data_IF_413472803036
#
_entry.id   IF_413472803036
#
_cell.length_a   1.000
_cell.length_b   1.000
_cell.length_c   1.000
_cell.angle_alpha   90.00
_cell.angle_beta   90.00
_cell.angle_gamma   90.00
#
_symmetry.space_group_name_H-M   'P 1'
#
loop_
_entity.id
_entity.type
_entity.pdbx_description
1 polymer ?
#
# COMPACT_ATOMS: atom_id res chain seq x y z
N UNK A 1 -70.46 7.71 -1.87
CA UNK A 1 -69.88 6.36 -0.74
C UNK A 1 -68.70 5.62 -1.80
N UNK A 2 -67.55 5.42 -1.94
CA UNK A 2 -66.94 5.07 -2.55
C UNK A 2 -65.43 4.15 -1.00
N UNK A 3 -64.89 3.19 -0.85
CA UNK A 3 -63.81 2.98 0.22
C UNK A 3 -62.71 3.62 -0.26
N UNK A 4 -62.14 4.48 1.05
CA UNK A 4 -60.89 4.88 1.19
C UNK A 4 -59.80 3.95 1.81
N UNK A 5 -59.01 3.32 0.82
CA UNK A 5 -58.15 2.58 1.48
C UNK A 5 -57.27 3.45 2.20
N UNK A 6 -56.56 2.93 3.59
CA UNK A 6 -55.42 3.35 4.19
C UNK A 6 -54.35 2.80 3.78
N UNK A 7 -53.33 3.75 3.07
CA UNK A 7 -52.10 3.73 2.48
C UNK A 7 -51.14 3.11 3.85
N UNK A 8 -50.89 1.76 3.61
CA UNK A 8 -49.99 1.10 4.59
C UNK A 8 -48.72 0.82 4.06
N UNK A 9 -48.39 1.34 2.79
CA UNK A 9 -46.94 0.90 2.99
C UNK A 9 -45.77 2.05 2.77
N UNK A 10 -45.34 2.51 4.12
CA UNK A 10 -44.04 2.74 4.13
C UNK A 10 -43.84 2.44 5.31
N UNK A 11 -43.49 1.35 5.32
CA UNK A 11 -42.34 0.82 5.89
C UNK A 11 -41.18 1.03 5.22
N UNK A 12 -40.91 1.65 5.61
CA UNK A 12 -39.27 1.92 5.27
C UNK A 12 -38.53 1.04 5.72
N UNK A 13 -38.01 0.15 4.71
CA UNK A 13 -36.54 -0.54 4.47
C UNK A 13 -35.47 -0.01 4.74
N UNK A 14 -35.14 0.64 5.81
CA UNK A 14 -34.11 0.51 6.49
C UNK A 14 -33.17 -1.08 6.51
N UNK A 15 -32.17 -1.25 5.35
CA UNK A 15 -31.69 -1.83 5.88
C UNK A 15 -30.96 -2.16 6.35
N UNK A 16 -31.26 -2.77 7.61
CA UNK A 16 -30.75 -3.65 8.61
C UNK A 16 -29.33 -3.81 8.19
N UNK A 17 -27.97 -2.84 8.99
CA UNK A 17 -26.95 -3.19 8.34
C UNK A 17 -26.50 -4.96 9.07
N UNK A 18 -26.45 -5.49 8.10
CA UNK A 18 -26.12 -7.06 8.40
C UNK A 18 -24.99 -6.60 9.88
N UNK A 19 -25.35 -7.43 10.89
CA UNK A 19 -24.76 -7.63 11.94
C UNK A 19 -23.65 -7.98 11.51
N UNK A 20 -22.43 -7.89 11.37
CA UNK A 20 -20.96 -8.73 10.83
C UNK A 20 -21.58 -9.60 12.70
N UNK A 21 -22.20 -11.12 12.27
CA UNK A 21 -22.04 -11.21 13.36
C UNK A 21 -20.45 -11.94 14.13
N UNK A 22 -20.09 -11.78 14.69
CA UNK A 22 -18.28 -11.83 15.26
C UNK A 22 -18.32 -13.16 15.33
N UNK A 23 -17.23 -13.57 14.38
CA UNK A 23 -16.64 -15.04 14.17
C UNK A 23 -16.64 -15.49 15.77
N UNK A 24 -17.51 -16.40 16.68
CA UNK A 24 -17.51 -17.07 17.43
C UNK A 24 -16.30 -17.73 17.16
N UNK A 25 -14.65 -17.56 17.75
CA UNK A 25 -14.01 -18.52 18.18
C UNK A 25 -13.80 -19.36 19.40
N UNK A 26 -14.59 -20.59 19.07
CA UNK A 26 -14.25 -21.58 20.11
C UNK A 26 -12.72 -22.09 20.16
N UNK A 27 -12.23 -22.27 21.40
CA UNK A 27 -10.73 -22.94 21.19
C UNK A 27 -10.49 -22.55 22.87
N UNK A 28 -9.61 -23.57 23.13
CA UNK A 28 -9.18 -23.69 24.52
C UNK A 28 -8.38 -22.38 25.10
N UNK A 29 -9.13 -21.73 26.60
CA UNK A 29 -8.42 -20.58 27.35
C UNK A 29 -6.86 -21.33 27.46
N UNK A 30 -6.16 -19.94 26.94
CA UNK A 30 -4.71 -19.72 27.33
C UNK A 30 -4.87 -18.94 28.49
N UNK A 31 -3.78 -19.61 29.41
CA UNK A 31 -3.33 -18.55 30.31
C UNK A 31 -2.34 -17.61 30.21
N UNK A 32 -2.33 -16.87 30.74
CA UNK A 32 -1.41 -15.63 30.47
C UNK A 32 -0.02 -15.60 29.88
N UNK A 33 0.06 -16.67 29.86
CA UNK A 33 1.80 -16.85 29.93
C UNK A 33 1.81 -17.37 28.57
N UNK A 34 0.66 -18.34 28.29
CA UNK A 34 0.78 -19.10 26.86
C UNK A 34 0.47 -17.44 25.56
N UNK A 35 -0.80 -16.88 26.40
CA UNK A 35 -0.91 -15.40 25.41
C UNK A 35 0.32 -14.88 25.01
N UNK A 36 0.94 -14.56 25.93
CA UNK A 36 1.87 -13.02 25.63
C UNK A 36 2.81 -14.37 24.96
N UNK A 37 3.54 -15.94 25.42
CA UNK A 37 4.63 -16.28 23.87
C UNK A 37 3.54 -16.72 22.51
N UNK A 38 2.23 -16.57 22.45
CA UNK A 38 1.53 -16.38 20.99
C UNK A 38 1.44 -14.97 20.26
N UNK A 39 1.78 -13.84 21.45
CA UNK A 39 1.42 -12.80 21.00
C UNK A 39 3.46 -12.22 20.49
N UNK A 40 4.20 -12.73 20.95
CA UNK A 40 5.70 -12.39 20.29
C UNK A 40 5.68 -13.63 19.48
N UNK A 41 4.61 -14.47 19.24
CA UNK A 41 5.60 -15.43 17.98
C UNK A 41 4.79 -14.75 16.49
N UNK A 42 3.55 -13.79 17.28
CA UNK A 42 2.67 -13.49 15.82
C UNK A 42 3.17 -12.16 15.72
N UNK A 43 4.02 -11.54 16.67
CA UNK A 43 5.20 -10.40 16.56
C UNK A 43 6.34 -10.73 15.69
N UNK A 44 7.12 -11.67 16.07
CA UNK A 44 8.16 -11.90 14.74
C UNK A 44 7.74 -12.61 13.75
N UNK A 45 6.58 -12.64 13.60
CA UNK A 45 5.93 -13.37 12.12
C UNK A 45 5.85 -12.24 11.32
N UNK A 46 5.22 -11.04 12.06
CA UNK A 46 5.14 -9.72 11.40
C UNK A 46 6.43 -9.47 10.93
N UNK A 47 7.41 -9.04 12.26
CA UNK A 47 8.75 -8.58 11.23
C UNK A 47 9.01 -9.04 10.48
N UNK A 48 9.50 -10.44 9.97
CA UNK A 48 9.75 -11.08 9.11
C UNK A 48 9.44 -11.03 8.02
N UNK A 49 7.73 -10.66 7.90
CA UNK A 49 7.44 -10.24 6.53
C UNK A 49 7.83 -8.98 6.34
N UNK A 50 8.08 -7.83 7.39
CA UNK A 50 7.89 -6.80 6.73
C UNK A 50 10.18 -6.66 6.39
N UNK A 51 10.79 -7.32 6.58
CA UNK A 51 12.09 -7.54 6.37
C UNK A 51 12.03 -8.42 4.93
N UNK A 52 11.40 -9.74 4.74
CA UNK A 52 11.01 -10.33 3.44
C UNK A 52 10.36 -8.59 2.22
N UNK A 53 9.37 -8.12 2.68
CA UNK A 53 8.80 -6.85 1.87
C UNK A 53 9.97 -5.86 1.31
N UNK A 54 10.80 -5.63 2.73
CA UNK A 54 12.50 -4.56 2.34
C UNK A 54 13.22 -5.08 1.18
N UNK A 55 13.37 -6.93 1.60
CA UNK A 55 14.12 -7.28 0.68
C UNK A 55 13.65 -7.15 -0.89
N UNK A 56 12.33 -7.72 -0.66
CA UNK A 56 12.02 -7.82 -2.19
C UNK A 56 11.69 -6.58 -2.90
N UNK A 57 11.49 -5.54 -1.83
CA UNK A 57 11.65 -3.95 -3.02
C UNK A 57 12.92 -3.68 -3.14
N UNK A 58 14.04 -3.87 -2.24
CA UNK A 58 15.93 -4.01 -2.28
C UNK A 58 15.54 -4.66 -3.97
N UNK A 59 15.13 -5.81 -4.12
CA UNK A 59 15.38 -6.58 -5.47
C UNK A 59 14.68 -6.01 -6.21
N UNK A 60 13.59 -5.84 -6.28
CA UNK A 60 12.60 -5.36 -7.45
C UNK A 60 12.88 -3.26 -8.15
N UNK A 61 13.92 -2.98 -6.86
CA UNK A 61 14.40 -2.05 -7.33
C UNK A 61 15.75 -2.08 -8.80
N UNK A 62 15.66 -1.35 -9.67
CA UNK A 62 15.56 -2.12 -11.14
C UNK A 62 17.31 -1.38 -11.08
N UNK A 63 17.68 -0.74 -10.44
CA UNK A 63 18.92 -0.42 -10.50
C UNK A 63 19.48 0.31 -9.03
N UNK A 64 20.90 0.04 -8.09
CA UNK A 64 21.49 0.77 -7.84
C UNK A 64 21.98 1.86 -8.65
N UNK A 65 21.60 2.83 -8.55
CA UNK A 65 22.04 3.93 -9.98
C UNK A 65 22.92 4.70 -9.34
N UNK A 66 24.26 4.35 -10.20
CA UNK A 66 25.17 4.48 -10.23
C UNK A 66 25.78 5.67 -9.52
N UNK A 67 26.21 6.43 -8.54
CA UNK A 67 26.55 6.91 -7.77
C UNK A 67 26.86 8.21 -8.78
N UNK A 68 27.93 7.68 -9.55
CA UNK A 68 28.14 8.91 -10.71
C UNK A 68 27.13 9.18 -11.51
N UNK A 69 26.35 8.60 -12.51
CA UNK A 69 25.16 8.78 -12.88
C UNK A 69 24.06 9.54 -12.33
N UNK A 70 23.84 9.55 -10.92
CA UNK A 70 23.01 10.23 -9.88
C UNK A 70 23.84 11.50 -9.91
N UNK A 71 25.01 11.85 -9.58
CA UNK A 71 25.54 13.05 -9.22
C UNK A 71 25.96 13.77 -10.79
N UNK A 72 26.12 12.80 -11.54
CA UNK A 72 25.80 13.99 -13.20
C UNK A 72 24.22 14.29 -13.48
N UNK A 73 23.11 13.93 -12.48
CA UNK A 73 21.65 13.73 -12.74
C UNK A 73 21.72 15.35 -12.11
N UNK A 74 22.10 15.27 -10.96
CA UNK A 74 22.36 16.62 -10.29
C UNK A 74 22.85 17.56 -10.61
N UNK A 75 23.89 17.54 -11.20
CA UNK A 75 25.46 18.76 -11.93
C UNK A 75 23.96 18.48 -13.47
N UNK A 76 23.19 18.62 -13.63
CA UNK A 76 22.76 19.06 -14.96
C UNK A 76 22.97 18.23 -16.04
N UNK A 77 23.99 17.45 -16.35
CA UNK A 77 24.65 16.56 -17.47
C UNK A 77 23.69 16.37 -18.03
N UNK A 78 22.46 15.91 -17.97
CA UNK A 78 21.33 14.82 -18.41
C UNK A 78 20.26 16.00 -18.99
N UNK A 79 20.54 17.10 -19.11
CA UNK A 79 19.71 18.28 -19.76
C UNK A 79 20.42 18.18 -21.33
N UNK A 80 19.66 17.46 -22.15
CA UNK A 80 19.13 17.06 -23.46
C UNK A 80 19.90 18.48 -23.88
N UNK A 81 21.22 18.75 -24.63
CA UNK A 81 21.43 20.15 -25.91
C UNK A 81 20.46 20.46 -25.83
N UNK A 82 20.31 21.65 -25.38
CA UNK A 82 19.38 22.91 -26.18
C UNK A 82 19.45 22.77 -27.90
N UNK A 83 18.77 22.94 -28.83
CA UNK A 83 18.58 23.05 -30.25
C UNK A 83 19.77 24.17 -30.29
N UNK A 84 20.62 24.14 -31.01
CA UNK A 84 21.97 25.17 -30.99
C UNK A 84 23.03 24.86 -30.75
N UNK A 85 23.24 24.03 -29.08
CA UNK A 85 24.34 23.53 -28.71
C UNK A 85 25.21 22.28 -29.13
N UNK A 86 24.35 21.79 -29.97
CA UNK A 86 25.93 20.96 -31.54
C UNK A 86 26.55 22.16 -32.43
N UNK A 87 25.96 23.00 -32.68
CA UNK A 87 26.57 24.13 -33.44
C UNK A 87 27.92 24.54 -33.32
N UNK A 88 28.39 24.89 -32.28
CA UNK A 88 29.21 25.58 -31.76
C UNK A 88 30.74 24.53 -31.50
N UNK A 89 30.70 22.78 -32.38
CA UNK A 89 31.62 22.25 -32.19
C UNK A 89 32.10 21.87 -33.79
N UNK A 90 32.12 23.04 -34.63
CA UNK A 90 32.44 23.19 -35.89
C UNK A 90 34.19 23.76 -35.49
N UNK A 91 35.16 23.33 -35.27
CA UNK A 91 36.56 24.08 -35.28
C UNK A 91 36.88 25.02 -36.28
N UNK A 92 38.15 25.90 -35.92
CA UNK A 92 37.82 26.66 -36.98
C UNK A 92 39.17 25.88 -38.46
N UNK A 93 38.30 26.02 -39.25
CA UNK A 93 38.96 25.91 -40.65
C UNK A 93 40.09 26.32 -41.12
#
# INVERSE_FOLDING_TARGET
MGPGAPDENDESTQATPASADPLQLSGPELEPEEMAALAAVLEAAAAARAEAARLAAAAADPRPLDRTLRRRGDLGLWARPGRGQWRQGAGPQ
#
